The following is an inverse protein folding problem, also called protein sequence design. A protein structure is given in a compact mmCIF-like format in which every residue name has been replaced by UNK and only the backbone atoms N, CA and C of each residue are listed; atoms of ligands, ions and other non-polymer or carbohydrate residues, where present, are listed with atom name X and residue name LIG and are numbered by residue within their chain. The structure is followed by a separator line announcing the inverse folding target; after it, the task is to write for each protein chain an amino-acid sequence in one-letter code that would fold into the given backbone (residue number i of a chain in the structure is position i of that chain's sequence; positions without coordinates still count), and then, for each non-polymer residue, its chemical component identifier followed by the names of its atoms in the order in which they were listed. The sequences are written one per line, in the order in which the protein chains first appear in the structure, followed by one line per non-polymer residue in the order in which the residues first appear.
data_IF_746429422985
#
_entry.id   IF_746429422985
#
_cell.length_a   1.000
_cell.length_b   1.000
_cell.length_c   1.000
_cell.angle_alpha   90.00
_cell.angle_beta   90.00
_cell.angle_gamma   90.00
#
_symmetry.space_group_name_H-M   'P 1'
#
loop_
_entity.id
_entity.type
_entity.pdbx_description
1 polymer ?
#
# COMPACT_ATOMS: atom_id res chain seq x y z
N UNK A 1 22.78 11.34 6.68
CA UNK A 1 21.97 11.18 5.82
C UNK A 1 22.51 11.44 4.36
N UNK A 2 22.65 9.99 3.59
CA UNK A 2 22.94 9.96 2.08
C UNK A 2 21.69 10.05 1.36
N UNK A 3 21.48 10.72 0.54
CA UNK A 3 20.26 10.72 -0.57
C UNK A 3 20.22 9.60 -1.13
N UNK A 4 19.21 9.19 -2.65
CA UNK A 4 19.07 8.24 -3.23
C UNK A 4 18.84 9.44 -4.72
N UNK A 5 19.65 9.16 -5.57
CA UNK A 5 19.61 9.91 -6.83
C UNK A 5 18.12 9.33 -7.45
N UNK A 6 17.42 10.28 -8.23
CA UNK A 6 16.40 9.99 -9.11
C UNK A 6 16.54 9.40 -10.44
N UNK A 7 16.61 7.92 -10.67
CA UNK A 7 17.29 7.45 -12.10
C UNK A 7 16.22 7.36 -13.28
N UNK A 8 14.92 8.37 -12.60
CA UNK A 8 13.60 8.71 -14.00
C UNK A 8 12.37 7.67 -13.43
N UNK A 9 11.90 8.79 -12.79
CA UNK A 9 10.69 8.52 -11.81
C UNK A 9 10.87 7.53 -10.83
N UNK A 10 11.95 7.17 -10.34
CA UNK A 10 12.39 6.47 -9.17
C UNK A 10 12.13 6.51 -7.51
N UNK A 11 11.30 7.59 -8.16
CA UNK A 11 11.09 7.76 -6.31
C UNK A 11 10.23 7.14 -5.36
N UNK A 12 9.20 5.94 -5.67
CA UNK A 12 8.59 5.14 -5.33
C UNK A 12 9.39 4.03 -4.55
N UNK A 13 10.87 3.77 -5.68
CA UNK A 13 12.17 2.96 -5.20
C UNK A 13 13.07 3.38 -3.98
N UNK A 14 13.19 5.05 -4.00
CA UNK A 14 14.35 5.72 -3.43
C UNK A 14 13.33 5.60 -2.04
N UNK A 15 11.95 5.91 -2.37
CA UNK A 15 11.17 6.13 -0.56
C UNK A 15 11.39 4.64 0.08
N UNK A 16 11.05 3.84 -0.95
CA UNK A 16 10.69 2.44 -0.15
C UNK A 16 12.33 1.34 0.31
N UNK A 17 13.55 2.00 -0.60
CA UNK A 17 14.61 1.61 -0.18
C UNK A 17 15.22 2.72 1.31
N UNK A 18 14.99 4.16 1.60
CA UNK A 18 15.21 4.82 2.36
C UNK A 18 14.05 3.80 4.13
N UNK A 19 13.38 3.70 3.50
CA UNK A 19 12.81 3.24 4.96
C UNK A 19 12.89 1.75 5.34
N UNK A 20 13.35 1.12 4.78
CA UNK A 20 14.04 -0.35 4.77
C UNK A 20 15.40 -0.23 5.42
N UNK A 21 15.97 0.66 4.76
CA UNK A 21 17.77 0.60 5.37
C UNK A 21 17.89 2.09 6.52
N UNK A 22 16.68 2.16 7.21
CA UNK A 22 16.47 3.16 8.34
C UNK A 22 15.68 1.95 9.01
N UNK A 23 15.54 0.34 8.95
CA UNK A 23 15.18 -0.45 9.76
C UNK A 23 16.54 -0.74 10.55
N UNK A 24 16.65 -0.94 11.69
CA UNK A 24 17.77 -0.86 11.81
C UNK A 24 17.80 -2.38 12.52
N UNK A 25 17.53 -3.45 13.05
CA UNK A 25 17.76 -4.35 12.97
C UNK A 25 17.97 -5.43 11.52
N UNK A 26 17.22 -4.81 10.56
CA UNK A 26 17.44 -5.54 8.98
C UNK A 26 18.96 -4.89 8.41
N UNK A 27 19.48 -3.53 9.01
CA UNK A 27 20.04 -2.61 8.35
C UNK A 27 21.54 -3.34 9.20
N UNK A 28 21.22 -3.36 10.72
CA UNK A 28 22.07 -4.24 11.70
C UNK A 28 22.43 -6.17 10.89
N UNK A 29 22.03 -6.50 10.68
CA UNK A 29 21.79 -7.98 9.82
C UNK A 29 22.67 -7.56 8.85
N UNK A 30 22.52 -7.29 7.96
CA UNK A 30 23.30 -6.89 6.53
C UNK A 30 24.93 -6.64 7.10
N UNK A 31 24.76 -5.38 7.83
CA UNK A 31 26.14 -4.55 8.10
C UNK A 31 27.49 -5.43 9.20
N UNK A 32 26.50 -6.31 9.76
CA UNK A 32 27.44 -6.98 10.71
C UNK A 32 28.14 -8.30 9.80
N UNK A 33 27.38 -9.11 8.95
CA UNK A 33 27.98 -10.05 7.88
C UNK A 33 29.01 -9.67 7.10
N UNK A 34 28.81 -8.24 6.95
CA UNK A 34 29.40 -7.59 6.15
C UNK A 34 30.90 -7.12 6.71
N UNK A 35 30.94 -6.78 7.92
CA UNK A 35 31.99 -6.76 8.72
C UNK A 35 32.73 -7.65 9.48
N UNK A 36 32.26 -8.73 9.57
CA UNK A 36 32.74 -10.57 9.95
C UNK A 36 34.05 -10.81 8.58
N UNK A 37 33.61 -10.72 7.51
CA UNK A 37 34.75 -10.87 6.35
C UNK A 37 35.71 -9.91 6.17
N UNK A 38 36.03 -8.40 6.65
CA UNK A 38 36.75 -7.23 6.68
C UNK A 38 38.21 -7.88 7.13
N UNK A 39 38.42 -8.92 8.09
CA UNK A 39 38.93 -9.02 8.94
C UNK A 39 40.26 -10.00 8.45
N UNK A 40 40.18 -10.96 7.67
CA UNK A 40 40.78 -12.09 7.04
C UNK A 40 40.61 -12.24 5.50
N UNK A 41 40.41 -11.13 4.97
CA UNK A 41 40.76 -11.11 3.30
C UNK A 41 41.82 -10.03 2.69
N UNK A 42 43.05 -10.14 1.88
CA UNK A 42 43.66 -9.79 1.15
C UNK A 42 42.66 -8.85 -0.20
N UNK A 43 43.01 -7.42 -0.09
CA UNK A 43 42.26 -6.52 -0.85
C UNK A 43 42.43 -7.37 -2.13
N UNK A 44 42.26 -8.24 -2.80
CA UNK A 44 41.88 -8.63 -4.33
C UNK A 44 40.88 -7.28 -4.79
N UNK A 45 41.76 -6.25 -5.95
CA UNK A 45 40.51 -5.06 -5.90
C UNK A 45 39.61 -5.58 -7.36
N UNK A 46 39.58 -6.72 -7.81
CA UNK A 46 38.77 -7.47 -8.80
C UNK A 46 37.93 -8.48 -8.39
N UNK A 47 37.58 -8.46 -7.16
CA UNK A 47 36.46 -9.61 -6.89
C UNK A 47 35.53 -8.47 -5.76
N UNK A 48 35.04 -7.38 -5.52
CA UNK A 48 34.19 -6.56 -4.80
C UNK A 48 33.15 -7.02 -5.25
N UNK A 49 32.33 -7.55 -6.46
CA UNK A 49 30.95 -7.98 -6.49
C UNK A 49 30.85 -9.07 -6.31
N UNK A 50 31.51 -10.42 -6.65
CA UNK A 50 31.69 -11.46 -6.39
C UNK A 50 31.13 -12.10 -4.99
N UNK A 51 31.23 -11.07 -4.06
CA UNK A 51 31.29 -11.68 -2.58
C UNK A 51 29.40 -11.67 -2.03
N UNK A 52 29.20 -10.24 -2.56
CA UNK A 52 27.61 -9.69 -2.71
C UNK A 52 26.60 -11.05 -3.04
N UNK A 53 27.33 -11.84 -4.79
CA UNK A 53 25.72 -12.81 -5.27
C UNK A 53 26.01 -13.85 -4.44
N UNK A 54 27.11 -14.24 -3.75
CA UNK A 54 27.01 -15.88 -3.22
C UNK A 54 25.64 -15.85 -2.72
N UNK A 55 25.23 -14.83 -1.71
CA UNK A 55 23.79 -14.55 -1.23
C UNK A 55 22.60 -13.76 -1.53
N UNK A 56 22.25 -14.06 -3.39
CA UNK A 56 21.64 -13.72 -4.03
C UNK A 56 21.94 -12.49 -4.47
N UNK A 57 21.29 -11.94 -6.23
CA UNK A 57 21.84 -11.41 -6.72
C UNK A 57 20.81 -9.73 -6.14
N UNK A 58 19.56 -10.03 -6.04
CA UNK A 58 19.03 -9.21 -5.36
C UNK A 58 19.57 -8.11 -3.82
N UNK A 59 19.53 -9.84 -3.23
CA UNK A 59 20.18 -9.85 -2.00
C UNK A 59 21.60 -9.09 -1.65
N UNK A 60 22.17 -9.27 -2.16
CA UNK A 60 23.77 -8.65 -2.84
C UNK A 60 23.41 -6.98 -3.69
N UNK A 61 22.79 -6.75 -4.11
CA UNK A 61 22.81 -5.78 -4.43
C UNK A 61 21.91 -4.69 -3.30
N UNK A 62 21.26 -5.14 -2.23
CA UNK A 62 20.64 -4.11 -1.48
C UNK A 62 21.45 -4.44 -0.29
N UNK A 63 22.52 -4.90 -0.24
CA UNK A 63 23.59 -4.99 0.77
C UNK A 63 24.74 -3.91 0.20
N UNK A 64 25.36 -3.90 -0.78
CA UNK A 64 26.05 -3.43 -1.52
C UNK A 64 25.53 -1.75 -1.49
N UNK A 65 24.26 -0.75 -1.47
CA UNK A 65 22.75 -0.12 -1.28
C UNK A 65 23.67 0.11 0.30
N UNK A 66 23.47 -0.43 1.42
CA UNK A 66 23.38 -0.22 2.69
C UNK A 66 24.75 0.37 3.25
N UNK A 67 26.44 -0.72 2.23
CA UNK A 67 27.34 -0.35 2.46
C UNK A 67 27.53 1.35 1.69
N UNK A 68 27.38 1.68 0.72
CA UNK A 68 27.33 3.11 0.51
C UNK A 68 26.47 4.11 1.07
N UNK A 69 25.35 3.47 1.55
CA UNK A 69 24.64 4.36 2.88
C UNK A 69 25.00 4.60 3.86
N UNK A 70 26.18 3.82 4.38
CA UNK A 70 26.44 3.68 5.98
C UNK A 70 27.66 3.50 6.08
N UNK A 71 28.38 3.18 5.08
CA UNK A 71 29.83 2.91 5.92
C UNK A 71 31.02 3.40 5.16
N UNK A 72 30.65 4.20 4.44
CA UNK A 72 31.23 5.18 3.10
C UNK A 72 31.92 6.27 4.02
N UNK A 73 32.92 6.61 4.06
CA UNK A 73 33.81 7.59 4.79
C UNK A 73 33.14 8.89 4.23
N UNK A 74 32.77 9.26 5.04
CA UNK A 74 32.39 11.53 4.75
C UNK A 74 33.68 11.98 3.99
N UNK A 75 35.06 11.24 3.93
CA UNK A 75 35.59 12.23 3.91
C UNK A 75 36.74 12.48 2.39
N UNK A 76 35.18 12.69 1.55
CA UNK A 76 35.20 14.02 0.55
C UNK A 76 33.86 14.67 0.25
N UNK A 77 33.83 15.93 0.77
CA UNK A 77 32.69 16.37 0.58
C UNK A 77 32.25 16.73 -0.75
N UNK A 78 31.81 15.48 -1.52
CA UNK A 78 31.58 15.58 -3.06
C UNK A 78 29.89 15.04 -3.16
N UNK A 79 29.32 13.94 -2.45
CA UNK A 79 28.51 12.99 -2.91
C UNK A 79 27.38 13.21 -1.52
N UNK A 80 26.51 14.40 -1.56
CA UNK A 80 24.85 14.62 -1.33
C UNK A 80 24.37 12.88 -1.43
N UNK A 81 24.33 12.58 -2.46
CA UNK A 81 23.43 11.62 -2.64
C UNK A 81 24.14 10.09 -3.30
N UNK A 82 23.73 9.01 -3.21
CA UNK A 82 24.26 7.52 -3.91
C UNK A 82 23.43 7.63 -4.97
N UNK A 83 23.66 6.54 -6.07
CA UNK A 83 22.82 6.69 -7.22
C UNK A 83 22.86 4.77 -7.23
N UNK A 84 21.55 4.28 -7.29
CA UNK A 84 21.25 2.91 -7.05
C UNK A 84 20.90 2.08 -8.60
N UNK A 85 21.89 2.58 -9.51
CA UNK A 85 22.06 2.15 -10.54
C UNK A 85 21.38 0.35 -10.83
N UNK A 86 22.81 -0.18 -10.10
CA UNK A 86 22.95 -0.98 -10.45
C UNK A 86 21.95 -1.99 -9.78
N UNK A 87 21.02 -1.89 -8.37
CA UNK A 87 20.15 -2.87 -7.82
C UNK A 87 18.62 -1.97 -9.03
N UNK A 88 18.32 -1.03 -9.26
CA UNK A 88 17.75 -0.73 -10.42
C UNK A 88 17.97 -1.89 -11.68
N UNK A 89 18.59 -2.10 -12.15
CA UNK A 89 18.75 -2.81 -13.02
C UNK A 89 18.44 -4.51 -12.97
N UNK A 90 19.27 -4.89 -12.02
CA UNK A 90 19.15 -6.47 -11.22
C UNK A 90 17.23 -6.38 -10.75
N UNK A 91 16.47 -5.66 -10.17
CA UNK A 91 15.98 -5.68 -10.15
C UNK A 91 14.53 -5.18 -11.22
N UNK A 92 15.07 -4.93 -12.23
CA UNK A 92 14.09 -4.59 -13.56
C UNK A 92 14.32 -6.56 -14.22
N UNK A 93 15.59 -6.70 -14.07
CA UNK A 93 15.72 -8.13 -14.59
C UNK A 93 14.84 -8.88 -14.02
N UNK A 94 14.86 -9.22 -12.44
CA UNK A 94 13.98 -9.98 -12.01
C UNK A 94 12.31 -10.01 -12.25
N UNK A 95 11.40 -8.39 -12.36
CA UNK A 95 10.46 -7.77 -12.38
C UNK A 95 10.72 -6.49 -13.16
N UNK A 96 10.09 -7.31 -14.17
CA UNK A 96 10.12 -6.20 -15.91
C UNK A 96 9.19 -5.27 -15.00
N UNK A 97 8.40 -5.55 -14.62
CA UNK A 97 7.10 -4.15 -14.39
C UNK A 97 8.27 -2.84 -13.34
N UNK A 98 9.26 -2.85 -13.20
CA UNK A 98 10.05 -1.95 -12.35
C UNK A 98 11.03 -1.90 -13.52
N UNK A 99 11.45 -2.45 -14.71
CA UNK A 99 12.21 -2.13 -15.68
C UNK A 99 12.33 -0.92 -16.25
N UNK A 100 10.96 -0.09 -16.38
CA UNK A 100 10.32 0.64 -17.16
C UNK A 100 11.09 1.88 -16.23
N UNK A 101 10.78 2.78 -16.74
CA UNK A 101 10.71 4.56 -16.16
C UNK A 101 9.75 4.99 -15.95
N UNK A 102 8.54 4.29 -15.67
CA UNK A 102 7.37 4.71 -15.44
C UNK A 102 7.39 4.72 -13.81
N UNK A 103 6.46 5.95 -12.80
CA UNK A 103 5.94 5.49 -11.72
C UNK A 103 4.93 4.34 -11.41
N UNK A 104 5.51 3.81 -10.67
CA UNK A 104 4.89 2.46 -9.95
C UNK A 104 4.57 2.45 -8.19
N UNK A 105 4.11 1.86 -7.29
CA UNK A 105 3.75 1.35 -5.85
C UNK A 105 4.63 1.36 -5.40
N UNK A 106 5.22 2.14 -4.43
CA UNK A 106 6.11 1.39 -3.46
C UNK A 106 5.53 0.60 -2.99
N UNK A 107 4.58 0.53 -2.52
CA UNK A 107 4.22 -0.67 -1.46
C UNK A 107 4.33 -1.58 -2.29
N UNK A 108 4.16 -2.20 -3.66
CA UNK A 108 4.43 -3.40 -4.67
C UNK A 108 5.95 -3.67 -4.32
N UNK A 109 6.67 -2.78 -4.98
CA UNK A 109 8.00 -2.15 -5.01
C UNK A 109 8.62 -3.19 -3.73
N UNK A 110 8.09 -2.56 -2.34
CA UNK A 110 9.20 -2.72 -1.32
C UNK A 110 8.50 -4.29 -0.77
N UNK A 111 7.64 -4.82 -1.10
CA UNK A 111 6.69 -6.25 -1.07
C UNK A 111 8.16 -6.99 -2.22
N UNK A 112 7.85 -6.67 -3.41
CA UNK A 112 9.13 -7.78 -4.23
C UNK A 112 10.35 -7.69 -3.39
N UNK A 113 10.51 -6.79 -3.66
CA UNK A 113 12.39 -6.52 -2.34
C UNK A 113 12.58 -7.03 -1.65
N UNK A 114 11.34 -7.10 -0.41
CA UNK A 114 11.50 -7.95 0.96
C UNK A 114 11.61 -9.96 0.83
N UNK A 115 10.34 -10.00 -0.38
CA UNK A 115 9.69 -11.30 -0.88
C UNK A 115 11.13 -11.79 -1.69
N UNK A 116 11.71 -11.31 -2.27
CA UNK A 116 12.77 -11.53 -3.01
C UNK A 116 14.36 -11.74 -2.30
N UNK A 117 14.27 -10.56 -0.89
CA UNK A 117 15.66 -10.96 -0.02
C UNK A 117 14.79 -12.68 0.88
N UNK A 118 13.81 -12.46 1.05
CA UNK A 118 13.61 -13.68 1.74
C UNK A 118 13.84 -15.06 1.12
N UNK A 119 13.22 -14.77 -0.32
CA UNK A 119 13.76 -16.08 -1.22
C UNK A 119 15.23 -16.41 -1.32
N UNK A 120 15.79 -15.85 -1.66
CA UNK A 120 17.12 -15.82 -1.64
C UNK A 120 18.35 -16.15 -0.38
N UNK A 121 17.65 -15.69 0.68
CA UNK A 121 18.64 -16.08 2.35
C UNK A 121 18.02 -17.57 2.45
N UNK A 122 17.02 -17.78 1.95
CA UNK A 122 16.18 -19.52 1.98
C UNK A 122 16.80 -20.51 1.47
N UNK A 123 16.93 -20.08 0.20
CA UNK A 123 17.76 -20.88 -0.56
C UNK A 123 19.05 -20.91 -0.52
N UNK A 124 19.80 -20.20 -0.07
CA UNK A 124 21.07 -20.13 0.47
C UNK A 124 21.55 -20.82 2.10
N UNK A 125 20.36 -21.23 2.95
CA UNK A 125 20.11 -21.66 4.53
C UNK A 125 18.98 -22.41 4.31
N UNK A 126 18.36 -23.71 3.32
CA UNK A 126 17.25 -24.60 3.69
C UNK A 126 17.11 -25.36 4.86
N UNK A 127 17.88 -24.84 5.83
CA UNK A 127 18.35 -25.50 6.78
C UNK A 127 17.80 -24.65 8.33
N UNK A 128 17.74 -23.55 8.12
CA UNK A 128 17.17 -21.93 9.05
C UNK A 128 15.59 -22.03 8.76
N UNK A 129 15.09 -22.27 9.74
CA UNK A 129 13.56 -22.22 9.70
C UNK A 129 12.72 -21.34 9.37
N UNK A 130 13.43 -19.76 9.99
CA UNK A 130 13.34 -18.60 9.80
C UNK A 130 14.36 -17.54 9.19
N UNK A 131 14.30 -16.72 8.38
CA UNK A 131 14.82 -15.58 7.92
C UNK A 131 14.93 -14.36 8.70
N UNK A 132 15.56 -13.59 8.49
CA UNK A 132 16.04 -12.20 9.27
C UNK A 132 13.91 -11.35 8.46
N UNK A 133 13.94 -11.44 7.09
CA UNK A 133 12.80 -11.44 6.60
C UNK A 133 11.80 -11.55 7.44
N UNK A 134 11.46 -12.65 7.18
CA UNK A 134 10.09 -13.41 8.31
C UNK A 134 9.85 -13.07 9.57
N UNK A 135 11.21 -13.01 10.31
CA UNK A 135 10.97 -12.85 11.81
C UNK A 135 11.01 -11.32 11.91
N UNK A 136 10.92 -10.29 11.06
CA UNK A 136 11.15 -9.22 11.18
C UNK A 136 9.71 -8.21 10.98
N UNK A 137 9.22 -8.44 9.44
CA UNK A 137 8.21 -8.20 8.86
C UNK A 137 7.39 -9.03 8.48
N UNK A 138 7.10 -10.14 8.78
CA UNK A 138 5.88 -12.08 8.48
C UNK A 138 4.90 -11.64 9.56
N UNK A 139 3.74 -11.10 9.74
CA UNK A 139 2.52 -11.28 10.74
C UNK A 139 1.95 -12.83 10.20
N UNK A 140 0.50 -13.17 10.87
CA UNK A 140 -0.02 -13.94 10.72
C UNK A 140 -1.60 -13.52 10.41
N UNK A 141 -2.59 -13.47 9.93
CA UNK A 141 -3.67 -12.92 9.43
C UNK A 141 -4.65 -14.50 9.76
N UNK A 142 -5.48 -14.63 10.15
CA UNK A 142 -6.77 -15.49 10.24
C UNK A 142 -7.62 -14.86 9.60
N UNK A 143 -7.73 -14.87 8.57
CA UNK A 143 -9.46 -14.85 7.78
C UNK A 143 -10.31 -16.11 7.78
N UNK A 144 -11.74 -15.53 7.68
CA UNK A 144 -12.62 -16.71 8.18
C UNK A 144 -14.01 -16.24 6.92
N UNK A 145 -13.89 -17.39 6.40
CA UNK A 145 -15.62 -16.88 5.12
C UNK A 145 -16.67 -17.84 5.57
N UNK A 146 -17.71 -16.87 5.63
CA UNK A 146 -19.21 -17.28 6.22
C UNK A 146 -19.85 -17.38 5.07
N UNK A 147 -20.43 -19.34 5.14
CA UNK A 147 -21.59 -19.10 3.77
C UNK A 147 -22.82 -18.57 3.82
N UNK A 148 -23.27 -17.55 3.29
CA UNK A 148 -24.65 -17.32 3.60
C UNK A 148 -25.64 -17.69 3.60
N UNK A 149 -25.83 -19.25 3.05
CA UNK A 149 -26.90 -20.01 2.50
C UNK A 149 -27.09 -20.78 4.17
N UNK A 150 -25.71 -21.60 4.02
CA UNK A 150 -25.55 -23.04 4.90
C UNK A 150 -25.35 -22.60 6.63
N UNK A 151 -24.49 -21.35 6.43
CA UNK A 151 -23.91 -20.69 7.75
C UNK A 151 -22.68 -21.61 8.16
N UNK A 152 -21.70 -22.32 7.50
CA UNK A 152 -20.31 -22.99 7.32
C UNK A 152 -19.56 -22.28 7.61
N UNK A 153 -18.70 -22.02 8.41
CA UNK A 153 -17.07 -21.12 8.45
C UNK A 153 -16.08 -21.56 8.35
N UNK A 154 -15.10 -21.42 7.11
CA UNK A 154 -14.30 -21.68 6.73
C UNK A 154 -12.69 -21.08 7.10
N UNK A 155 -11.84 -21.60 7.54
CA UNK A 155 -10.82 -20.25 8.90
C UNK A 155 -9.32 -20.56 7.85
N UNK A 156 -8.70 -19.97 7.35
CA UNK A 156 -7.34 -19.77 7.00
C UNK A 156 -6.52 -18.93 7.23
N UNK A 157 -5.56 -19.02 7.84
CA UNK A 157 -4.30 -18.53 8.05
C UNK A 157 -3.46 -18.26 7.04
N UNK A 158 -3.14 -16.87 6.66
CA UNK A 158 -2.25 -16.57 5.80
C UNK A 158 -0.64 -15.74 6.43
N UNK A 159 0.39 -15.39 6.13
CA UNK A 159 1.36 -15.02 6.07
C UNK A 159 1.59 -13.77 5.44
N UNK A 160 1.59 -12.30 6.19
CA UNK A 160 1.29 -11.23 5.51
C UNK A 160 2.80 -10.02 6.13
N UNK A 161 3.63 -9.47 4.92
CA UNK A 161 4.67 -8.85 5.08
C UNK A 161 3.95 -7.54 5.41
N UNK A 162 2.98 -6.85 4.99
CA UNK A 162 1.96 -5.79 5.29
C UNK A 162 0.77 -5.82 5.71
N UNK A 163 0.70 -5.00 6.76
CA UNK A 163 -1.98 -4.93 6.65
C UNK A 163 -2.02 -3.24 6.17
N UNK A 164 -2.89 -4.08 5.02
CA UNK A 164 -3.14 -2.89 4.43
C UNK A 164 -4.45 -2.55 4.81
N UNK A 165 -4.73 -1.20 5.42
CA UNK A 165 -5.67 -0.36 6.45
C UNK A 165 -6.37 0.35 4.92
N UNK A 166 -7.72 -0.37 5.15
CA UNK A 166 -8.87 0.54 4.61
C UNK A 166 -8.72 1.98 4.61
N UNK A 167 -8.69 3.01 4.25
CA UNK A 167 -9.26 4.19 4.67
C UNK A 167 -10.96 4.36 5.34
N UNK A 168 -11.18 4.84 5.99
CA UNK A 168 -12.41 4.93 6.29
C UNK A 168 -13.18 6.05 5.30
N UNK A 169 -13.45 5.79 4.14
CA UNK A 169 -14.13 6.79 2.93
C UNK A 169 -14.89 7.65 3.81
N UNK A 170 -14.10 8.93 4.38
CA UNK A 170 -15.52 9.86 4.66
C UNK A 170 -16.64 10.00 3.43
N UNK A 171 -17.52 9.29 4.48
CA UNK A 171 -18.89 10.17 3.65
C UNK A 171 -18.88 11.05 3.68
N UNK A 172 -19.38 11.87 2.78
CA UNK A 172 -19.68 12.92 2.43
C UNK A 172 -21.43 13.15 2.94
N UNK A 173 -22.12 14.70 3.95
CA UNK A 173 -22.78 15.06 4.77
C UNK A 173 -24.00 15.40 3.34
N UNK A 174 -24.82 14.51 3.43
CA UNK A 174 -25.92 15.26 2.68
C UNK A 174 -27.31 15.51 3.54
N UNK A 175 -27.61 17.20 3.57
CA UNK A 175 -28.97 17.43 4.08
C UNK A 175 -29.94 17.36 3.03
N UNK A 176 -31.14 15.91 3.77
CA UNK A 176 -32.06 15.54 2.52
C UNK A 176 -33.59 16.44 3.37
N UNK A 177 -33.79 16.89 2.71
CA UNK A 177 -35.12 17.27 2.68
C UNK A 177 -36.23 16.38 2.12
N UNK A 178 -37.11 15.86 2.88
CA UNK A 178 -38.26 14.68 2.41
C UNK A 178 -39.63 15.43 1.91
N UNK A 179 -40.18 15.72 0.92
CA UNK A 179 -41.64 16.40 0.93
C UNK A 179 -42.65 15.34 0.30
N UNK A 180 -43.35 15.19 1.34
CA UNK A 180 -44.78 14.11 1.38
C UNK A 180 -45.64 14.54 0.70
N UNK A 181 -46.38 13.42 0.35
CA UNK A 181 -47.55 13.69 -0.58
C UNK A 181 -48.58 14.45 0.43
N UNK A 182 -48.83 13.66 1.48
CA UNK A 182 -50.02 13.51 2.66
C UNK A 182 -49.42 14.31 4.32
N UNK A 183 -48.49 14.67 4.30
CA UNK A 183 -47.55 15.10 5.83
C UNK A 183 -46.77 15.62 6.02
N UNK A 184 -46.48 16.33 6.71
CA UNK A 184 -45.28 17.18 6.72
C UNK A 184 -44.02 16.91 6.39
N UNK A 185 -42.81 17.82 6.02
CA UNK A 185 -41.93 17.51 5.42
C UNK A 185 -40.76 16.85 6.20
N UNK A 186 -39.83 16.20 6.02
CA UNK A 186 -39.43 15.53 7.01
C UNK A 186 -37.39 15.86 6.57
N UNK A 187 -36.36 16.50 7.27
CA UNK A 187 -35.73 16.60 7.22
C UNK A 187 -34.63 15.92 7.63
N UNK A 188 -33.35 15.32 7.17
CA UNK A 188 -32.58 14.27 7.50
C UNK A 188 -30.84 15.03 7.44
N UNK A 189 -29.95 14.66 7.94
CA UNK A 189 -28.73 14.90 7.68
C UNK A 189 -27.92 13.29 7.51
N UNK A 190 -27.74 13.09 6.35
CA UNK A 190 -27.76 11.48 6.02
C UNK A 190 -26.15 11.59 5.55
N UNK A 191 -25.34 10.34 5.78
CA UNK A 191 -24.27 10.35 5.61
C UNK A 191 -23.90 8.95 4.38
N UNK A 192 -23.65 9.14 3.18
CA UNK A 192 -23.42 8.25 2.16
C UNK A 192 -22.01 8.58 1.60
N UNK A 193 -21.58 7.51 1.61
CA UNK A 193 -20.17 7.42 0.98
C UNK A 193 -20.21 8.12 -0.29
N UNK A 194 -18.52 8.70 -0.43
CA UNK A 194 -18.17 9.82 -1.91
C UNK A 194 -18.58 9.23 -2.95
N UNK A 195 -17.96 7.84 -3.09
CA UNK A 195 -18.47 7.16 -4.73
C UNK A 195 -19.45 6.53 -4.69
N UNK A 196 -20.55 6.98 -4.06
CA UNK A 196 -21.88 6.61 -3.60
C UNK A 196 -22.57 6.98 -4.93
N UNK A 197 -23.83 6.75 -5.24
CA UNK A 197 -24.81 7.05 -6.40
C UNK A 197 -25.73 7.86 -5.81
N UNK A 198 -26.73 8.55 -6.06
CA UNK A 198 -27.86 9.18 -5.58
C UNK A 198 -29.23 8.21 -5.03
N UNK A 199 -29.24 7.30 -5.99
CA UNK A 199 -30.16 6.18 -5.45
C UNK A 199 -29.58 5.98 -3.50
N UNK A 200 -28.20 5.83 -3.31
CA UNK A 200 -27.89 5.65 -2.21
C UNK A 200 -28.02 6.75 -0.96
N UNK A 201 -28.30 7.78 -1.46
CA UNK A 201 -29.14 8.89 -0.61
C UNK A 201 -30.53 8.41 0.06
N UNK A 202 -31.54 7.97 -0.49
CA UNK A 202 -32.74 7.64 -1.10
C UNK A 202 -32.78 5.94 -0.15
N UNK A 203 -32.12 4.98 -0.36
CA UNK A 203 -31.57 4.58 1.41
C UNK A 203 -31.08 4.86 2.32
N UNK A 204 -29.94 5.55 2.35
CA UNK A 204 -29.44 6.26 3.71
C UNK A 204 -30.50 7.32 4.57
N UNK A 205 -31.59 7.70 3.88
CA UNK A 205 -32.64 8.68 4.26
C UNK A 205 -33.74 7.75 4.42
N UNK A 206 -34.14 6.45 4.01
CA UNK A 206 -35.15 5.79 4.36
C UNK A 206 -34.43 5.14 5.93
N UNK A 207 -33.58 4.88 5.86
CA UNK A 207 -32.98 3.75 6.49
C UNK A 207 -32.62 4.82 8.25
N UNK A 208 -32.58 6.28 7.84
CA UNK A 208 -33.22 7.36 9.08
C UNK A 208 -33.98 7.66 10.03
N UNK A 209 -35.16 6.85 8.93
CA UNK A 209 -35.87 6.99 9.79
C UNK A 209 -37.16 5.85 10.15
N UNK A 210 -36.37 4.65 10.50
CA UNK A 210 -36.64 3.32 11.27
C UNK A 210 -38.04 2.62 10.88
N UNK A 211 -39.13 2.09 9.83
CA UNK A 211 -40.04 1.61 9.95
C UNK A 211 -40.96 3.08 8.75
N UNK A 212 -40.80 3.59 8.01
CA UNK A 212 -41.57 3.90 7.46
C UNK A 212 -41.49 3.41 5.68
N UNK A 213 -42.08 3.05 5.57
CA UNK A 213 -42.54 2.26 4.20
C UNK A 213 -42.84 3.38 3.26
N UNK A 214 -42.18 3.44 2.35
CA UNK A 214 -42.54 4.52 0.91
C UNK A 214 -43.02 3.71 0.05
N UNK A 215 -44.69 4.14 -0.18
CA UNK A 215 -45.33 3.22 -1.00
C UNK A 215 -45.10 4.06 -2.31
N UNK A 216 -44.73 4.97 -2.29
CA UNK A 216 -44.51 6.11 -3.19
C UNK A 216 -43.27 6.06 -4.38
N UNK A 217 -43.19 6.97 -5.48
CA UNK A 217 -42.12 7.11 -6.05
C UNK A 217 -41.11 7.87 -5.60
N UNK A 218 -40.07 7.95 -5.17
CA UNK A 218 -39.40 8.85 -4.86
C UNK A 218 -38.31 9.06 -5.74
N UNK A 219 -38.42 10.55 -6.03
CA UNK A 219 -37.28 11.28 -7.12
C UNK A 219 -36.50 12.08 -6.25
N UNK A 220 -35.42 11.90 -7.00
CA UNK A 220 -34.09 13.59 -6.07
C UNK A 220 -34.18 14.42 -7.00
N UNK A 221 -33.74 15.69 -6.53
CA UNK A 221 -33.62 17.17 -6.83
C UNK A 221 -32.38 17.53 -6.16
N UNK A 222 -32.16 17.90 -7.05
CA UNK A 222 -31.31 19.64 -6.11
C UNK A 222 -31.00 20.48 -7.79
N UNK A 223 -31.12 21.95 -7.20
CA UNK A 223 -30.82 22.80 -7.71
C UNK A 223 -32.36 23.27 -8.87
N UNK A 224 -33.37 22.55 -8.10
CA UNK A 224 -34.50 22.54 -9.41
C UNK A 224 -34.38 21.23 -10.17
N UNK A 225 -33.85 21.05 -10.42
CA UNK A 225 -33.54 19.57 -11.07
C UNK A 225 -33.81 18.20 -10.98
N UNK A 226 -34.53 17.20 -12.09
CA UNK A 226 -34.13 16.01 -11.11
C UNK A 226 -32.88 15.81 -11.62
N UNK A 227 -32.53 14.25 -10.38
CA UNK A 227 -30.97 13.50 -9.93
C UNK A 227 -31.78 12.61 -10.75
N UNK A 228 -30.30 11.74 -12.05
CA UNK A 228 -30.72 10.54 -11.83
C UNK A 228 -29.86 9.87 -10.78
N UNK A 229 -30.66 8.72 -10.85
CA UNK A 229 -30.28 8.04 -9.75
C UNK A 229 -29.18 7.09 -9.51
N UNK A 230 -28.69 6.88 -10.68
CA UNK A 230 -27.46 6.24 -11.13
C UNK A 230 -26.38 7.29 -10.76
N UNK A 231 -26.10 8.76 -11.00
CA UNK A 231 -25.47 9.81 -10.87
C UNK A 231 -24.54 9.34 -9.65
N UNK A 232 -22.83 9.17 -10.09
CA UNK A 232 -22.21 9.44 -8.71
C UNK A 232 -22.33 10.48 -7.68
N UNK A 233 -22.24 10.49 -6.65
CA UNK A 233 -22.61 11.66 -5.57
C UNK A 233 -21.10 12.48 -5.80
N UNK A 234 -20.19 12.43 -6.01
CA UNK A 234 -19.10 13.18 -6.50
C UNK A 234 -19.27 14.52 -7.35
N UNK A 235 -20.48 14.43 -8.71
CA UNK A 235 -20.77 14.82 -9.30
C UNK A 235 -21.71 16.15 -8.85
N UNK A 236 -22.19 15.78 -7.95
CA UNK A 236 -22.73 16.92 -7.35
C UNK A 236 -22.44 17.75 -6.81
N UNK A 237 -23.21 19.05 -7.33
CA UNK A 237 -22.15 20.34 -6.91
C UNK A 237 -22.64 20.79 -5.16
N UNK A 238 -23.93 20.60 -5.12
CA UNK A 238 -24.28 20.52 -3.76
C UNK A 238 -24.68 18.98 -2.48
N UNK A 239 -25.02 19.52 -1.40
CA UNK A 239 -24.95 18.49 -0.29
C UNK A 239 -26.59 18.69 0.12
N UNK A 240 -27.54 19.69 -0.93
CA UNK A 240 -28.62 19.62 0.42
C UNK A 240 -29.59 19.23 -1.16
N UNK A 241 -30.12 18.28 -0.83
CA UNK A 241 -31.18 17.27 -1.84
C UNK A 241 -32.29 17.18 -1.07
N UNK A 242 -33.02 17.53 -1.95
CA UNK A 242 -34.58 17.44 -1.93
C UNK A 242 -35.16 16.25 -2.76
N UNK A 243 -35.68 15.21 -1.84
CA UNK A 243 -36.49 14.23 -2.14
C UNK A 243 -37.95 14.31 -2.24
N UNK A 244 -38.72 14.18 -3.04
CA UNK A 244 -40.15 14.98 -3.63
C UNK A 244 -40.69 13.01 -3.49
N UNK A 245 -42.28 12.73 -2.89
CA UNK A 245 -43.03 11.23 -2.69
C UNK A 245 -44.19 12.00 -3.74
N UNK A 246 -44.11 11.32 -5.71
CA UNK A 246 -44.85 11.79 -6.38
C UNK A 246 -45.67 10.42 -6.14
#
# INVERSE_FOLDING_TARGET
PVGLSNLGNTCYMNSALQCLAHAKPLTQFFLDDLTKDVSDVDICKDTEWNQFYTIGTVTGAYADLLRNLWLTEKNINLYSSFRPTHLKEIIGVQAPRFATWDQQDAQEFMTFLLDEIHRELKENNPNNSNTIIEELFFGKIESAITCLECQHEEKTINLISFLPLPLTQQGRKFMVTFIAKYRNNDVACVNVHENGQVKNLIEAFVESFSHRYFTNKIIAMANDEELDLEMPLNQLSTSDVILVEK
#
